data_IF_819404686805
#
_entry.id   IF_819404686805
#
_cell.length_a   1.000
_cell.length_b   1.000
_cell.length_c   1.000
_cell.angle_alpha   90.00
_cell.angle_beta   90.00
_cell.angle_gamma   90.00
#
_symmetry.space_group_name_H-M   'P 1'
#
loop_
_entity.id
_entity.type
_entity.pdbx_description
1 polymer ?
#
# COMPACT_ATOMS: atom_id res chain seq x y z
N UNK A 1 -16.70 -6.97 3.53
CA UNK A 1 -16.81 -6.87 4.49
C UNK A 1 -18.44 -7.27 4.93
N UNK A 2 -18.20 -7.62 6.75
CA UNK A 2 -19.79 -7.51 7.37
C UNK A 2 -20.94 -7.15 7.41
N UNK A 3 -22.29 -7.02 7.37
CA UNK A 3 -23.49 -6.08 7.49
C UNK A 3 -22.64 -5.22 8.62
N UNK A 4 -22.66 -5.60 9.61
CA UNK A 4 -21.81 -4.80 10.93
C UNK A 4 -20.60 -3.89 10.75
N UNK A 5 -20.14 -4.50 10.16
CA UNK A 5 -18.61 -3.37 9.15
C UNK A 5 -18.89 -2.15 8.35
N UNK A 6 -20.14 -2.25 8.01
CA UNK A 6 -20.52 -1.23 7.05
C UNK A 6 -21.42 -0.31 7.79
N UNK A 7 -21.97 -0.60 8.86
CA UNK A 7 -22.90 0.11 9.35
C UNK A 7 -22.21 0.79 10.35
N UNK A 8 -21.08 0.49 11.24
CA UNK A 8 -20.31 0.80 11.97
C UNK A 8 -19.31 1.96 10.91
N UNK A 9 -18.83 1.49 9.49
CA UNK A 9 -18.57 2.46 8.96
C UNK A 9 -19.32 3.85 8.50
N UNK A 10 -20.62 3.49 8.31
CA UNK A 10 -21.80 4.50 8.08
C UNK A 10 -21.82 5.82 9.42
N UNK A 11 -21.78 4.91 10.32
CA UNK A 11 -21.93 5.89 11.74
C UNK A 11 -20.44 6.89 11.82
N UNK A 12 -19.46 6.21 11.75
CA UNK A 12 -17.86 7.16 12.05
C UNK A 12 -18.09 8.22 10.86
N UNK A 13 -18.42 8.00 9.79
CA UNK A 13 -18.59 8.94 8.58
C UNK A 13 -19.56 10.47 8.98
N UNK A 14 -20.91 9.97 9.80
CA UNK A 14 -21.58 10.62 10.46
C UNK A 14 -20.89 11.44 11.19
N UNK A 15 -20.53 10.66 12.48
CA UNK A 15 -19.82 11.06 13.74
C UNK A 15 -18.46 11.95 13.45
N UNK A 16 -17.81 11.77 12.08
CA UNK A 16 -16.66 12.50 11.54
C UNK A 16 -17.00 13.84 11.19
N UNK A 17 -17.86 14.10 10.45
CA UNK A 17 -18.23 15.01 10.23
C UNK A 17 -18.73 15.84 11.64
N UNK A 18 -19.69 15.56 12.62
CA UNK A 18 -20.05 16.00 13.83
C UNK A 18 -18.46 16.85 14.94
N UNK A 19 -17.43 16.27 14.67
CA UNK A 19 -16.13 16.40 15.90
C UNK A 19 -15.95 18.09 15.65
N UNK A 20 -16.07 18.45 16.62
CA UNK A 20 -15.28 20.17 17.09
C UNK A 20 -13.91 20.08 17.54
N UNK A 21 -13.69 19.47 18.50
CA UNK A 21 -12.60 19.05 19.29
C UNK A 21 -12.01 17.45 19.29
N UNK A 22 -10.56 18.07 19.77
CA UNK A 22 -9.84 16.77 20.00
C UNK A 22 -10.15 15.95 20.72
N UNK A 23 -11.33 16.28 21.72
CA UNK A 23 -11.66 15.25 22.79
C UNK A 23 -12.71 14.68 22.20
N UNK A 24 -13.73 15.54 20.93
CA UNK A 24 -14.48 14.72 19.94
C UNK A 24 -14.02 13.57 19.46
N UNK A 25 -13.00 13.74 18.98
CA UNK A 25 -12.02 12.85 18.15
C UNK A 25 -11.44 11.74 18.60
N UNK A 26 -11.36 11.99 20.19
CA UNK A 26 -10.99 10.92 20.97
C UNK A 26 -12.06 9.98 21.64
N UNK A 27 -13.37 10.49 21.21
CA UNK A 27 -14.64 9.64 21.65
C UNK A 27 -15.06 8.80 20.43
N UNK A 28 -15.09 9.25 19.26
CA UNK A 28 -15.13 8.24 18.16
C UNK A 28 -13.79 7.21 17.78
N UNK A 29 -12.36 8.03 18.11
CA UNK A 29 -11.65 6.66 18.63
C UNK A 29 -12.03 5.44 19.32
N UNK A 30 -12.22 5.93 20.62
CA UNK A 30 -12.87 4.78 21.54
C UNK A 30 -14.04 4.30 20.81
N UNK A 31 -14.85 4.40 20.08
CA UNK A 31 -16.28 3.91 19.69
C UNK A 31 -15.82 2.71 18.46
N UNK A 32 -14.39 3.39 17.15
CA UNK A 32 -13.95 2.62 16.89
C UNK A 32 -13.03 1.40 17.50
N UNK A 33 -12.18 1.78 18.99
CA UNK A 33 -11.12 0.58 19.33
C UNK A 33 -12.06 -0.10 20.13
N UNK A 34 -13.65 0.33 20.53
CA UNK A 34 -14.43 -1.07 20.93
C UNK A 34 -15.23 -1.68 20.15
N UNK A 35 -15.39 -1.49 18.67
CA UNK A 35 -15.69 -2.46 17.60
C UNK A 35 -14.26 -3.58 17.05
N UNK A 36 -13.28 -2.60 16.88
CA UNK A 36 -12.38 -3.53 16.81
C UNK A 36 -11.93 -4.52 17.76
N UNK A 37 -12.01 -4.13 18.58
CA UNK A 37 -11.39 -4.84 19.41
C UNK A 37 -12.78 -5.80 20.53
N UNK A 38 -13.40 -5.90 20.14
CA UNK A 38 -14.91 -6.36 20.60
C UNK A 38 -15.19 -6.00 21.97
N UNK A 39 -15.24 -5.24 22.44
CA UNK A 39 -15.96 -4.59 24.11
C UNK A 39 -14.50 -4.72 25.12
N UNK A 40 -13.50 -5.59 24.98
CA UNK A 40 -12.82 -6.14 26.06
C UNK A 40 -11.41 -4.69 26.51
N UNK A 41 -11.77 -3.90 25.88
CA UNK A 41 -10.30 -3.27 26.01
C UNK A 41 -10.40 -1.69 26.81
N UNK A 42 -9.28 -1.66 27.47
CA UNK A 42 -9.05 0.05 28.48
C UNK A 42 -9.22 0.80 27.28
N UNK A 43 -9.97 2.15 27.69
CA UNK A 43 -10.34 2.88 26.93
C UNK A 43 -9.13 4.01 26.23
N UNK A 44 -9.05 4.78 25.42
CA UNK A 44 -7.70 5.57 24.84
C UNK A 44 -8.39 6.85 25.12
N UNK A 45 -7.15 7.54 26.78
CA UNK A 45 -7.86 8.17 27.41
C UNK A 45 -7.14 9.87 26.33
N UNK A 46 -7.83 10.88 26.70
CA UNK A 46 -7.33 12.19 25.72
C UNK A 46 -6.26 12.55 26.13
N UNK A 47 -5.18 12.29 27.24
CA UNK A 47 -3.94 12.68 27.70
C UNK A 47 -2.57 12.16 27.05
N UNK A 48 -3.23 10.55 26.10
CA UNK A 48 -2.50 10.03 24.93
C UNK A 48 -2.56 10.50 23.75
N UNK A 49 -3.97 10.91 23.16
CA UNK A 49 -3.97 11.82 22.37
C UNK A 49 -3.24 13.13 22.02
N UNK A 50 -3.32 13.55 22.69
CA UNK A 50 -2.59 15.01 23.10
C UNK A 50 -1.19 14.56 23.32
N UNK A 51 -0.88 13.99 23.82
CA UNK A 51 0.56 13.17 24.31
C UNK A 51 1.36 13.15 22.34
N UNK A 52 0.86 12.02 22.18
CA UNK A 52 1.24 11.58 20.34
C UNK A 52 1.07 12.79 19.54
N UNK A 53 0.11 13.55 19.64
CA UNK A 53 0.01 15.25 18.49
C UNK A 53 0.90 16.02 19.15
N UNK A 54 2.18 15.75 19.92
CA UNK A 54 3.13 16.47 19.94
C UNK A 54 4.24 15.69 19.77
N UNK A 55 5.25 16.24 18.77
CA UNK A 55 6.35 15.78 18.60
C UNK A 55 7.66 15.64 19.32
N UNK A 56 7.08 16.84 19.95
CA UNK A 56 8.25 17.37 21.20
C UNK A 56 8.14 16.70 21.94
N UNK A 57 7.54 16.33 22.94
CA UNK A 57 6.81 15.07 23.84
C UNK A 57 7.37 13.60 23.80
N UNK A 58 6.64 13.28 22.29
CA UNK A 58 6.58 11.71 21.60
C UNK A 58 7.89 11.28 21.21
N UNK A 59 9.15 12.23 21.30
CA UNK A 59 10.11 11.93 20.89
C UNK A 59 10.64 10.34 20.69
N UNK A 60 10.27 9.20 21.41
CA UNK A 60 10.39 8.10 21.60
C UNK A 60 9.22 6.85 20.64
N UNK A 61 8.50 7.86 20.17
CA UNK A 61 7.73 7.07 19.40
C UNK A 61 7.50 6.17 18.43
N UNK A 62 8.54 5.67 17.89
CA UNK A 62 9.01 4.76 17.09
C UNK A 62 10.09 4.20 17.49
N UNK A 63 10.33 2.90 16.71
CA UNK A 63 11.13 1.57 16.70
C UNK A 63 11.40 1.53 15.35
N UNK A 64 12.94 1.85 15.65
CA UNK A 64 13.57 2.57 14.03
C UNK A 64 14.41 0.50 13.96
N UNK A 65 13.96 -0.05 13.04
CA UNK A 65 15.16 -1.27 12.26
C UNK A 65 14.91 -1.42 10.83
N UNK A 66 16.25 -2.43 10.38
CA UNK A 66 16.45 -2.43 9.34
C UNK A 66 16.25 -3.77 8.56
N UNK A 67 15.54 -3.61 7.45
CA UNK A 67 14.87 -4.73 6.86
C UNK A 67 15.99 -5.13 5.63
N UNK A 68 16.66 -6.03 5.39
CA UNK A 68 17.31 -6.18 4.01
C UNK A 68 16.25 -6.19 2.57
N UNK A 69 16.93 -5.51 1.53
CA UNK A 69 16.21 -5.72 0.00
C UNK A 69 16.96 -6.86 -0.74
N UNK A 70 16.22 -7.13 -1.28
CA UNK A 70 16.96 -8.45 -2.55
C UNK A 70 18.11 -7.94 -3.20
N UNK A 71 18.56 -6.72 -3.23
CA UNK A 71 19.70 -6.05 -3.84
C UNK A 71 20.61 -5.99 -2.71
N UNK A 72 20.78 -5.76 -1.74
CA UNK A 72 22.00 -5.72 -0.84
C UNK A 72 21.97 -4.55 -0.02
N UNK A 73 20.56 -3.93 -0.52
CA UNK A 73 20.30 -2.56 0.51
C UNK A 73 19.56 -2.93 1.76
N UNK A 74 19.18 -2.17 2.40
CA UNK A 74 18.65 -1.98 3.30
C UNK A 74 17.34 -0.95 3.44
N UNK A 75 16.60 -1.29 4.04
CA UNK A 75 14.99 -0.64 4.69
C UNK A 75 15.10 0.08 5.60
N UNK A 76 15.03 0.84 6.21
CA UNK A 76 14.55 1.23 7.46
C UNK A 76 13.10 1.28 8.02
N UNK A 77 12.46 0.75 8.54
CA UNK A 77 11.26 0.70 9.17
C UNK A 77 11.06 1.43 10.28
N UNK A 78 10.29 2.21 10.14
CA UNK A 78 9.65 2.66 11.78
C UNK A 78 8.21 2.35 12.54
N UNK A 79 8.53 1.15 13.13
CA UNK A 79 7.27 0.97 13.92
C UNK A 79 6.53 1.42 14.82
N UNK A 80 5.53 2.08 15.04
CA UNK A 80 4.74 2.89 16.25
C UNK A 80 4.94 1.82 17.55
N UNK A 81 5.74 2.76 18.81
CA UNK A 81 4.95 1.82 20.03
C UNK A 81 3.68 1.91 20.31
N UNK A 82 3.08 0.67 21.13
CA UNK A 82 2.45 0.14 21.36
C UNK A 82 1.14 0.88 21.37
N UNK A 83 1.30 2.14 21.97
CA UNK A 83 -0.11 2.86 22.47
C UNK A 83 0.01 4.23 21.23
N UNK A 84 1.02 4.48 20.49
CA UNK A 84 0.64 5.38 19.37
C UNK A 84 0.39 4.70 18.16
N UNK A 85 0.49 2.78 17.89
CA UNK A 85 -0.06 2.13 17.06
C UNK A 85 -1.85 1.67 17.38
N UNK A 86 -1.85 2.04 18.74
CA UNK A 86 -3.77 2.02 19.44
C UNK A 86 -4.13 3.11 18.10
N UNK A 87 -3.81 4.34 18.40
CA UNK A 87 -4.43 5.50 18.21
C UNK A 87 -4.09 5.15 16.22
N UNK A 88 -3.22 4.97 15.67
CA UNK A 88 -2.94 4.82 14.01
C UNK A 88 -4.28 3.68 13.58
N UNK A 89 -3.95 2.44 14.45
CA UNK A 89 -5.20 1.76 13.77
C UNK A 89 -6.96 2.63 13.77
N UNK A 90 -6.68 3.11 15.11
CA UNK A 90 -8.33 3.67 14.94
C UNK A 90 -8.31 4.72 13.64
N UNK A 91 -7.73 5.80 13.83
CA UNK A 91 -7.58 6.73 12.43
C UNK A 91 -7.59 6.04 11.35
N UNK A 92 -6.54 4.74 10.95
CA UNK A 92 -7.02 4.46 10.00
C UNK A 92 -8.24 3.89 9.54
N UNK A 93 -8.72 3.19 10.36
CA UNK A 93 -10.45 2.75 10.30
C UNK A 93 -11.00 3.81 10.01
N UNK A 94 -10.66 5.03 10.84
CA UNK A 94 -11.83 6.61 10.54
C UNK A 94 -11.66 7.01 9.00
N UNK A 95 -10.18 7.35 8.41
CA UNK A 95 -9.92 7.53 7.15
C UNK A 95 -10.09 6.75 6.21
N UNK A 96 -10.41 5.50 6.67
CA UNK A 96 -10.93 4.50 5.56
C UNK A 96 -12.02 4.49 5.44
N UNK A 97 -12.70 4.95 6.22
CA UNK A 97 -14.30 5.23 6.14
C UNK A 97 -14.94 6.15 5.32
N UNK A 98 -13.94 7.01 5.46
CA UNK A 98 -14.54 8.94 4.84
C UNK A 98 -13.93 8.79 3.09
N UNK A 99 -12.92 8.40 3.15
CA UNK A 99 -11.63 8.31 1.71
C UNK A 99 -12.44 7.22 0.86
N UNK A 100 -12.46 7.91 -0.03
CA UNK A 100 -13.26 7.38 -1.78
C UNK A 100 -11.85 7.43 -2.34
N UNK A 101 -10.99 6.27 -3.02
CA UNK A 101 -9.94 5.62 -3.28
C UNK A 101 -10.45 5.86 -4.72
N UNK A 102 -8.67 6.68 -5.56
CA UNK A 102 -8.76 6.87 -7.29
C UNK A 102 -9.33 5.41 -8.02
N UNK A 103 -10.08 5.54 -9.00
CA UNK A 103 -10.50 4.01 -9.93
C UNK A 103 -8.54 3.31 -10.11
N UNK A 104 -7.64 4.80 -10.25
CA UNK A 104 -6.52 4.00 -10.92
C UNK A 104 -5.54 4.05 -9.61
N UNK A 105 -5.73 4.00 -8.59
CA UNK A 105 -5.19 3.60 -7.11
C UNK A 105 -4.91 2.03 -7.08
N UNK A 106 -4.56 1.48 -6.75
CA UNK A 106 -4.60 -0.22 -6.15
C UNK A 106 -4.27 -0.92 -5.09
N UNK A 107 -3.41 0.42 -4.95
CA UNK A 107 -2.59 -0.65 -3.47
C UNK A 107 -3.17 0.50 -2.24
N UNK A 108 -3.23 -1.07 -1.33
CA UNK A 108 -3.70 -0.42 0.07
C UNK A 108 -5.09 -0.06 0.09
N UNK A 109 -6.20 -0.65 -0.91
CA UNK A 109 -7.28 -0.70 -0.90
C UNK A 109 -8.08 -1.74 -0.15
N UNK A 110 -8.88 -1.29 0.74
CA UNK A 110 -9.46 -2.64 0.50
C UNK A 110 -10.37 -3.93 -0.42
N UNK A 111 -10.15 -4.53 -0.46
CA UNK A 111 -11.01 -5.43 -1.41
C UNK A 111 -10.32 -5.74 -2.86
N UNK A 112 -8.67 -4.80 -2.70
CA UNK A 112 -8.28 -4.71 -3.72
C UNK A 112 -7.01 -5.44 -3.93
N UNK A 113 -6.56 -6.45 -4.86
CA UNK A 113 -5.34 -7.03 -4.85
C UNK A 113 -4.02 -6.40 -6.10
N UNK A 114 -3.17 -7.17 -6.33
CA UNK A 114 -1.97 -6.99 -7.29
C UNK A 114 -2.67 -7.19 -8.70
N UNK A 115 -3.54 -8.38 -8.39
CA UNK A 115 -4.13 -8.92 -10.02
C UNK A 115 -5.25 -7.27 -10.70
N UNK A 116 -6.19 -6.55 -9.63
CA UNK A 116 -6.49 -5.24 -9.82
C UNK A 116 -5.48 -4.46 -10.26
N UNK A 117 -4.48 -4.17 -10.32
CA UNK A 117 -3.62 -3.14 -10.70
C UNK A 117 -2.73 -3.95 -12.34
N UNK A 118 -3.19 -5.16 -12.15
CA UNK A 118 -2.35 -5.62 -13.75
C UNK A 118 -3.33 -6.08 -14.24
N UNK A 119 -4.74 -6.23 -14.81
CA UNK A 119 -5.90 -6.33 -15.61
C UNK A 119 -5.57 -5.72 -16.13
N UNK A 120 -5.56 -4.06 -15.77
CA UNK A 120 -6.14 -2.89 -17.31
C UNK A 120 -5.00 -3.01 -18.16
N UNK A 121 -3.55 -3.49 -17.71
CA UNK A 121 -2.24 -3.63 -18.81
C UNK A 121 -2.50 -4.83 -19.87
N UNK A 122 -3.46 -6.07 -19.32
CA UNK A 122 -3.23 -6.89 -20.35
C UNK A 122 -3.24 -6.75 -21.89
N UNK A 123 -2.56 -7.72 -22.13
CA UNK A 123 -2.01 -7.70 -24.20
C UNK A 123 -1.93 -6.72 -24.84
N UNK A 124 -1.67 -5.35 -23.69
CA UNK A 124 -0.95 -3.96 -23.96
C UNK A 124 0.38 -4.22 -24.93
N UNK A 125 0.17 -3.64 -26.20
CA UNK A 125 1.93 -3.63 -26.54
C UNK A 125 2.94 -3.02 -26.08
N UNK A 126 2.64 -1.84 -25.31
CA UNK A 126 3.96 -1.22 -24.70
C UNK A 126 3.58 -0.92 -23.31
N UNK A 127 4.38 -1.40 -22.28
CA UNK A 127 4.25 -0.73 -20.75
C UNK A 127 5.49 -0.36 -20.10
N UNK A 128 4.90 1.00 -19.37
CA UNK A 128 6.43 1.10 -19.14
C UNK A 128 5.73 1.83 -17.68
N UNK A 129 6.77 1.77 -16.72
CA UNK A 129 7.08 1.52 -15.21
C UNK A 129 8.14 2.88 -14.93
N UNK A 130 7.46 3.55 -13.73
CA UNK A 130 8.17 3.91 -13.16
C UNK A 130 8.10 4.00 -11.52
N UNK A 131 8.87 4.43 -10.42
CA UNK A 131 8.62 4.06 -9.28
C UNK A 131 9.18 5.40 -8.67
N UNK A 132 8.07 6.01 -7.33
CA UNK A 132 8.23 6.82 -7.06
C UNK A 132 9.55 7.10 -5.46
N UNK A 133 10.53 7.70 -5.86
CA UNK A 133 11.52 7.63 -4.88
C UNK A 133 11.19 8.28 -3.14
N UNK A 134 11.80 7.51 -2.57
CA UNK A 134 11.19 7.94 -1.33
C UNK A 134 10.26 8.11 -0.93
N UNK A 135 8.84 7.11 -1.49
CA UNK A 135 7.62 7.90 -1.59
C UNK A 135 6.52 8.17 -0.06
N UNK A 136 7.27 7.42 1.05
CA UNK A 136 6.41 7.91 1.91
C UNK A 136 7.07 8.54 2.56
N UNK A 137 8.23 8.82 2.42
CA UNK A 137 9.31 10.32 3.29
C UNK A 137 9.31 11.32 2.83
N UNK A 138 8.79 11.16 1.36
CA UNK A 138 8.34 12.52 0.51
C UNK A 138 6.95 13.21 1.22
N UNK A 139 6.13 12.18 2.07
CA UNK A 139 5.23 12.95 2.19
C UNK A 139 5.26 13.55 3.97
N UNK A 140 4.87 15.17 3.57
CA UNK A 140 5.25 15.85 4.86
C UNK A 140 4.34 15.86 5.42
N UNK A 141 4.22 16.03 6.96
CA UNK A 141 3.37 16.22 7.73
C UNK A 141 2.16 17.57 7.27
N UNK A 142 2.81 18.58 6.50
CA UNK A 142 1.98 19.36 6.09
C UNK A 142 1.40 19.12 4.60
N UNK A 143 1.39 18.49 4.09
CA UNK A 143 1.25 17.73 3.12
C UNK A 143 -0.25 17.10 3.37
N UNK A 144 -0.48 16.09 4.93
CA UNK A 144 -1.20 15.60 5.36
C UNK A 144 -2.28 16.61 5.62
N UNK A 145 -1.88 17.29 6.25
CA UNK A 145 -2.68 18.49 7.30
C UNK A 145 -3.02 19.37 6.30
N UNK A 146 -3.18 19.64 5.21
CA UNK A 146 -3.54 20.23 4.01
C UNK A 146 -5.12 19.38 3.11
N UNK A 147 -4.34 18.20 3.34
CA UNK A 147 -5.38 17.19 2.43
C UNK A 147 -6.36 16.49 3.54
N UNK A 148 -6.28 17.11 4.69
CA UNK A 148 -6.90 16.80 5.61
C UNK A 148 -8.20 18.34 6.13
N UNK A 149 -7.84 19.14 5.34
CA UNK A 149 -8.52 20.35 5.42
C UNK A 149 -9.44 20.08 4.28
N UNK A 150 -9.44 19.17 3.33
CA UNK A 150 -10.41 19.26 2.02
C UNK A 150 -11.43 18.35 2.35
N UNK A 151 -12.71 18.14 1.69
CA UNK A 151 -13.36 17.05 1.55
C UNK A 151 -12.69 15.94 0.71
N UNK A 152 -13.03 14.31 1.49
CA UNK A 152 -14.13 14.53 2.50
C UNK A 152 -13.63 14.84 3.95
N UNK A 153 -12.53 15.40 4.30
CA UNK A 153 -12.25 15.27 5.98
C UNK A 153 -12.83 16.89 6.16
N UNK A 154 -12.77 17.96 5.10
CA UNK A 154 -12.98 19.24 5.90
C UNK A 154 -12.96 19.56 6.74
N UNK A 155 -11.45 19.42 7.84
CA UNK A 155 -11.05 19.67 9.15
C UNK A 155 -10.49 21.02 8.39
N UNK A 156 -10.95 22.29 8.25
CA UNK A 156 -10.47 23.53 8.14
C UNK A 156 -11.22 24.47 9.21
N UNK A 157 -10.80 25.62 8.94
CA UNK A 157 -10.76 26.64 9.98
C UNK A 157 -10.99 26.35 11.55
N UNK A 158 -12.22 26.17 11.98
CA UNK A 158 -12.09 25.89 13.80
C UNK A 158 -11.95 24.45 13.58
N UNK A 159 -11.78 23.49 12.67
CA UNK A 159 -11.43 22.04 13.16
C UNK A 159 -9.97 22.15 12.63
N UNK A 160 -9.40 23.05 12.02
CA UNK A 160 -7.38 23.07 11.80
C UNK A 160 -7.15 22.38 13.05
N UNK A 161 -7.43 22.43 14.02
CA UNK A 161 -6.49 22.07 15.48
C UNK A 161 -6.22 20.58 15.38
N UNK A 162 -7.81 19.60 14.66
CA UNK A 162 -7.70 18.34 14.92
C UNK A 162 -7.21 17.50 13.27
N UNK A 163 -7.30 18.41 12.36
CA UNK A 163 -6.50 18.31 11.35
C UNK A 163 -5.00 17.99 11.53
N UNK A 164 -4.15 18.90 12.65
CA UNK A 164 -2.77 18.81 12.70
C UNK A 164 -2.37 17.75 14.19
N UNK A 165 -3.63 17.67 14.98
CA UNK A 165 -3.52 16.70 15.99
C UNK A 165 -3.28 15.49 15.31
N UNK A 166 -4.68 14.72 13.85
CA UNK A 166 -4.32 13.84 13.28
C UNK A 166 -2.77 13.62 12.15
N UNK A 167 -2.65 14.56 11.91
CA UNK A 167 -1.37 14.60 11.09
C UNK A 167 -0.37 14.26 12.01
N UNK A 168 -0.17 14.76 13.19
CA UNK A 168 1.27 14.93 13.90
C UNK A 168 1.17 13.10 14.80
N UNK A 169 -0.04 12.49 14.95
CA UNK A 169 -0.19 11.43 15.38
C UNK A 169 0.33 10.41 14.00
N UNK A 170 0.17 10.43 13.09
CA UNK A 170 0.53 9.74 11.73
C UNK A 170 1.86 9.69 11.27
N UNK A 171 2.77 11.31 11.70
CA UNK A 171 4.17 11.40 11.33
C UNK A 171 4.81 11.48 11.87
N UNK A 172 6.64 10.99 11.92
CA UNK A 172 7.14 10.93 12.31
C UNK A 172 8.56 11.88 11.89
N UNK A 173 9.55 12.40 12.94
CA UNK A 173 10.13 13.48 13.16
C UNK A 173 11.30 12.84 12.90
N UNK A 174 12.79 13.03 12.19
CA UNK A 174 14.25 12.80 11.79
C UNK A 174 14.77 14.02 12.80
N UNK A 175 14.17 14.52 13.06
CA UNK A 175 15.04 16.29 13.58
C UNK A 175 15.35 17.37 13.03
N UNK A 176 14.94 17.08 11.05
CA UNK A 176 15.13 18.04 10.23
C UNK A 176 13.75 18.60 9.55
N UNK A 177 12.88 17.39 9.77
CA UNK A 177 11.65 16.97 8.73
C UNK A 177 10.76 16.25 9.69
N UNK A 178 9.36 16.47 9.24
CA UNK A 178 8.34 15.99 9.59
C UNK A 178 7.87 15.19 8.72
N UNK A 179 7.58 13.48 8.89
CA UNK A 179 7.08 12.75 7.18
C UNK A 179 6.43 11.63 7.75
N UNK A 180 5.26 11.07 6.82
CA UNK A 180 4.97 9.69 7.17
C UNK A 180 6.09 8.54 6.94
N UNK A 181 5.99 7.91 8.06
CA UNK A 181 6.94 6.73 8.69
C UNK A 181 6.44 5.54 7.33
N UNK A 182 7.79 4.91 7.27
CA UNK A 182 7.30 3.42 7.00
C UNK A 182 7.51 2.50 7.38
N UNK A 183 6.08 1.53 8.10
CA UNK A 183 5.87 0.89 9.08
C UNK A 183 4.51 1.43 10.02
N UNK A 184 4.15 2.33 9.95
CA UNK A 184 2.98 2.98 10.45
C UNK A 184 1.87 2.99 9.96
N UNK A 185 0.65 1.97 10.53
CA UNK A 185 -0.54 1.58 10.30
C UNK A 185 -1.56 2.82 9.11
N UNK A 186 -1.16 4.11 9.65
CA UNK A 186 -1.96 5.46 8.64
C UNK A 186 -0.93 5.41 7.26
N UNK A 187 -0.13 5.27 7.47
CA UNK A 187 0.84 5.38 6.31
C UNK A 187 0.16 5.11 4.70
N UNK A 188 -0.21 4.10 4.82
CA UNK A 188 -0.57 3.51 3.08
C UNK A 188 -2.24 4.69 3.09
N UNK A 189 -2.87 4.56 3.84
CA UNK A 189 -3.93 4.89 3.73
C UNK A 189 -3.42 6.60 3.00
N UNK A 190 -2.91 7.41 4.08
CA UNK A 190 -2.77 8.85 3.91
C UNK A 190 -2.15 9.10 2.75
N UNK A 191 -0.93 7.68 2.24
CA UNK A 191 -0.08 7.88 1.10
C UNK A 191 -1.31 8.16 -0.10
N UNK A 192 -2.33 7.45 -0.04
CA UNK A 192 -3.35 7.46 -1.24
C UNK A 192 -4.56 8.77 -1.06
N UNK A 193 -4.56 9.31 0.16
CA UNK A 193 -4.95 10.25 -0.07
C UNK A 193 -4.44 11.92 -0.56
N UNK A 194 -3.05 11.80 -0.25
CA UNK A 194 -2.05 12.60 -0.46
C UNK A 194 -2.03 12.74 -2.08
N UNK A 195 -1.83 11.34 -2.09
CA UNK A 195 -1.88 11.11 -4.34
C UNK A 195 -3.16 11.12 -4.87
N UNK A 196 -4.17 11.35 -4.35
CA UNK A 196 -5.13 11.59 -4.56
C UNK A 196 -5.23 12.63 -6.19
N UNK A 197 -4.50 13.68 -5.89
CA UNK A 197 -4.19 15.04 -7.02
C UNK A 197 -3.07 14.14 -7.98
N UNK A 198 -2.21 13.51 -7.64
CA UNK A 198 -1.32 12.85 -8.66
C UNK A 198 -2.01 12.26 -9.59
N UNK A 199 -3.61 11.41 -9.18
CA UNK A 199 -3.58 9.89 -9.85
C UNK A 199 -4.55 10.88 -10.70
N UNK A 200 -5.41 11.87 -10.15
CA UNK A 200 -6.39 12.55 -11.48
C UNK A 200 -5.59 13.03 -12.49
N UNK A 201 -4.16 13.43 -12.19
CA UNK A 201 -3.28 14.34 -13.08
C UNK A 201 -2.86 13.44 -14.07
N UNK A 202 -2.41 12.10 -13.69
CA UNK A 202 -1.61 11.08 -14.56
C UNK A 202 -3.01 9.95 -15.15
N UNK A 203 -4.40 10.20 -14.47
CA UNK A 203 -5.10 9.77 -15.60
C UNK A 203 -5.33 10.93 -16.72
N UNK A 204 -5.68 11.73 -16.08
CA UNK A 204 -5.55 13.12 -17.70
C UNK A 204 -4.33 13.06 -18.82
N UNK A 205 -3.48 12.79 -17.92
CA UNK A 205 -1.91 12.22 -19.18
C UNK A 205 -2.11 11.07 -19.88
N UNK A 206 -2.85 10.02 -19.10
CA UNK A 206 -3.29 8.55 -19.93
C UNK A 206 -4.05 8.81 -20.99
N UNK A 207 -5.20 9.68 -20.60
CA UNK A 207 -6.47 10.13 -21.60
C UNK A 207 -5.80 10.88 -22.85
N UNK A 208 -4.79 11.35 -22.47
CA UNK A 208 -4.39 12.34 -23.70
C UNK A 208 -3.48 11.49 -24.81
N UNK A 209 -2.81 10.78 -24.25
CA UNK A 209 -1.69 9.64 -24.67
C UNK A 209 -2.33 8.60 -25.42
N UNK A 210 -3.90 8.04 -25.16
CA UNK A 210 -4.85 6.79 -25.54
C UNK A 210 -3.42 5.46 -24.52
N UNK A 211 -3.52 6.25 -23.17
CA UNK A 211 -2.43 4.93 -22.43
C UNK A 211 -3.85 4.71 -21.23
N UNK A 212 -3.19 3.60 -20.46
CA UNK A 212 -4.09 3.07 -19.58
C UNK A 212 -3.27 3.41 -18.67
N UNK A 213 -3.61 3.74 -16.95
CA UNK A 213 -2.90 3.96 -15.67
C UNK A 213 -3.43 3.40 -14.76
N UNK A 214 -2.18 2.77 -13.96
CA UNK A 214 -2.78 2.50 -12.79
C UNK A 214 -1.77 2.59 -11.62
N UNK A 215 -1.84 3.14 -10.70
CA UNK A 215 -0.65 3.23 -9.37
C UNK A 215 -0.48 1.80 -8.06
N UNK A 216 0.13 1.31 -7.66
CA UNK A 216 0.23 0.56 -6.30
C UNK A 216 1.50 0.95 -5.63
N UNK A 217 0.84 1.70 -4.70
CA UNK A 217 1.60 2.58 -4.07
C UNK A 217 2.62 3.79 -4.63
N UNK A 218 4.08 3.13 -4.28
CA UNK A 218 5.06 4.01 -5.27
C UNK A 218 5.32 3.30 -6.73
N UNK A 219 4.34 2.02 -7.25
CA UNK A 219 4.82 1.55 -8.60
C UNK A 219 3.43 2.68 -8.98
N UNK A 220 4.04 3.26 -10.63
CA UNK A 220 3.08 3.25 -11.44
C UNK A 220 3.18 2.89 -12.76
N UNK A 221 2.51 2.36 -13.22
CA UNK A 221 2.18 1.73 -14.74
C UNK A 221 1.69 2.51 -15.48
N UNK A 222 1.86 2.73 -16.69
CA UNK A 222 1.02 2.96 -18.10
C UNK A 222 1.24 1.81 -19.10
N UNK A 223 0.84 2.15 -19.54
CA UNK A 223 0.54 1.15 -21.27
C UNK A 223 -0.16 1.73 -22.30
N UNK A 224 -0.04 1.58 -23.28
CA UNK A 224 -0.27 1.49 -24.58
C UNK A 224 0.00 0.73 -25.98
N UNK A 225 -0.79 1.34 -27.10
CA UNK A 225 -0.60 0.86 -28.00
C UNK A 225 1.20 1.30 -29.08
N UNK A 226 1.02 2.78 -28.41
CA UNK A 226 2.24 3.09 -28.69
C UNK A 226 3.51 3.45 -28.36
N UNK A 227 4.85 3.76 -28.44
CA UNK A 227 5.73 3.44 -27.29
C UNK A 227 5.71 5.18 -26.93
N UNK A 228 4.93 5.21 -25.67
CA UNK A 228 4.76 6.65 -24.71
C UNK A 228 6.23 6.59 -24.49
N UNK A 229 6.85 6.11 -23.66
CA UNK A 229 8.35 5.53 -23.63
C UNK A 229 9.12 6.70 -23.88
N UNK A 230 9.27 6.58 -25.47
CA UNK A 230 9.96 7.34 -26.15
C UNK A 230 9.21 8.63 -26.50
N UNK A 231 8.15 8.49 -26.06
CA UNK A 231 7.49 9.69 -26.71
C UNK A 231 7.59 11.62 -25.39
N UNK A 232 8.56 12.22 -26.43
CA UNK A 232 9.23 13.80 -25.44
C UNK A 232 7.82 14.34 -24.85
N UNK A 233 7.49 14.40 -25.69
CA UNK A 233 6.05 15.26 -24.97
C UNK A 233 5.48 14.87 -23.58
N UNK A 234 4.97 13.05 -23.87
CA UNK A 234 4.76 12.33 -22.51
C UNK A 234 5.47 12.84 -21.36
N UNK A 235 7.07 12.41 -21.59
CA UNK A 235 8.08 12.27 -21.07
C UNK A 235 8.08 13.58 -20.15
N UNK A 236 8.41 15.13 -20.78
CA UNK A 236 8.03 16.26 -19.88
C UNK A 236 6.89 16.59 -19.63
N UNK A 237 5.82 15.90 -20.36
CA UNK A 237 4.54 16.27 -19.42
C UNK A 237 4.30 15.44 -18.06
N UNK A 238 4.54 14.18 -17.84
CA UNK A 238 4.99 13.12 -16.63
C UNK A 238 5.67 13.72 -15.90
N UNK A 239 7.01 14.01 -16.32
CA UNK A 239 8.03 14.94 -15.49
C UNK A 239 7.60 15.96 -14.65
N UNK A 240 6.84 17.12 -15.35
CA UNK A 240 6.23 18.09 -14.80
C UNK A 240 5.08 17.72 -13.61
N UNK A 241 4.18 17.03 -13.97
CA UNK A 241 3.12 16.47 -13.04
C UNK A 241 3.72 15.71 -11.64
N UNK A 242 4.68 14.94 -12.25
CA UNK A 242 5.05 14.41 -10.62
C UNK A 242 5.69 14.95 -9.75
N UNK A 243 6.86 15.91 -10.55
CA UNK A 243 7.60 17.02 -9.42
C UNK A 243 6.70 18.05 -8.90
N UNK A 244 5.50 18.70 -9.73
CA UNK A 244 4.32 20.01 -9.12
C UNK A 244 3.70 19.42 -8.52
N UNK A 245 3.90 17.82 -7.61
CA UNK A 245 3.00 17.05 -7.05
C UNK A 245 4.34 16.44 -5.73
N UNK A 246 5.25 17.49 -5.90
CA UNK A 246 6.90 17.55 -4.49
C UNK A 246 6.85 15.80 -4.50
N UNK A 247 6.80 14.88 -5.93
CA UNK A 247 7.67 13.35 -5.68
C UNK A 247 8.79 13.54 -7.20
N UNK A 248 9.43 12.39 -6.73
CA UNK A 248 10.74 12.36 -7.53
C UNK A 248 10.14 10.97 -8.22
N UNK A 249 10.63 10.55 -9.74
CA UNK A 249 10.86 9.54 -10.25
C UNK A 249 12.21 8.84 -9.68
N UNK A 250 11.99 7.85 -9.33
CA UNK A 250 13.49 6.85 -9.27
C UNK A 250 14.12 6.01 -10.68
N UNK A 251 15.53 6.86 -11.05
CA UNK A 251 15.36 6.61 -12.44
C UNK A 251 15.74 5.11 -12.65
N UNK A 252 16.36 4.34 -11.47
CA UNK A 252 17.33 3.16 -11.66
C UNK A 252 16.11 1.88 -11.51
N UNK A 253 14.76 2.26 -11.59
CA UNK A 253 13.86 1.40 -11.41
C UNK A 253 12.29 1.81 -12.46
N UNK A 254 12.80 2.86 -13.27
CA UNK A 254 12.25 3.12 -14.55
C UNK A 254 12.46 2.07 -15.59
N UNK A 255 11.63 1.96 -16.85
CA UNK A 255 11.49 0.25 -17.25
C UNK A 255 10.60 0.18 -18.42
N UNK A 256 10.70 0.32 -19.58
CA UNK A 256 9.93 0.32 -20.71
C UNK A 256 10.12 -1.78 -21.08
N UNK A 257 9.00 -2.06 -21.61
CA UNK A 257 8.85 -3.51 -21.73
C UNK A 257 7.86 -3.48 -22.93
N UNK A 258 8.49 -4.10 -24.36
CA UNK A 258 7.72 -4.18 -25.66
C UNK A 258 7.06 -5.48 -25.53
N UNK A 259 6.26 -5.76 -26.77
CA UNK A 259 5.44 -7.22 -26.85
C UNK A 259 6.39 -8.56 -26.76
N UNK A 260 7.53 -7.83 -27.15
CA UNK A 260 8.78 -9.21 -27.54
C UNK A 260 9.25 -9.75 -26.60
N UNK A 261 9.14 -9.32 -25.21
CA UNK A 261 9.53 -9.48 -23.77
C UNK A 261 8.12 -9.59 -22.89
N UNK A 262 8.63 -9.95 -21.71
CA UNK A 262 7.94 -10.45 -20.65
C UNK A 262 7.78 -9.57 -20.04
N UNK A 263 6.10 -8.78 -19.93
CA UNK A 263 5.25 -8.23 -19.02
C UNK A 263 5.17 -8.23 -18.02
N UNK A 264 5.44 -7.09 -17.03
CA UNK A 264 5.16 -7.72 -15.71
C UNK A 264 4.35 -6.46 -15.14
N UNK A 265 3.58 -6.49 -14.21
CA UNK A 265 2.91 -5.24 -13.47
C UNK A 265 2.95 -6.48 -12.23
N UNK A 266 2.99 -5.08 -11.02
CA UNK A 266 3.31 -5.88 -9.55
C UNK A 266 3.79 -7.36 -8.99
N UNK A 267 4.67 -7.42 -10.28
CA UNK A 267 5.32 -9.13 -10.62
C UNK A 267 4.37 -10.02 -11.10
N UNK A 268 3.34 -9.91 -11.50
CA UNK A 268 2.11 -10.87 -12.23
C UNK A 268 2.65 -10.82 -13.62
N UNK A 269 2.57 -11.66 -14.79
CA UNK A 269 3.02 -11.48 -16.31
C UNK A 269 1.31 -10.92 -16.76
N UNK A 270 1.40 -10.31 -18.10
CA UNK A 270 0.23 -9.62 -18.60
C UNK A 270 0.12 -9.76 -19.76
N UNK A 271 1.26 -10.41 -20.42
CA UNK A 271 1.51 -10.88 -21.82
C UNK A 271 0.01 -11.30 -22.34
N UNK A 272 -0.81 -12.46 -22.10
CA UNK A 272 -1.98 -13.30 -22.18
C UNK A 272 -2.65 -12.59 -21.41
N UNK A 273 -2.53 -12.63 -20.24
CA UNK A 273 -3.82 -12.87 -19.42
C UNK A 273 -2.73 -12.67 -17.89
N UNK A 274 -3.45 -12.10 -17.03
CA UNK A 274 -2.71 -12.25 -15.73
C UNK A 274 -2.57 -13.29 -14.97
N UNK A 275 -1.10 -13.80 -14.94
CA UNK A 275 -0.99 -14.95 -14.34
C UNK A 275 0.95 -14.42 -13.12
N UNK A 276 0.73 -15.71 -12.17
CA UNK A 276 2.29 -15.72 -11.69
C UNK A 276 3.44 -15.96 -12.67
N UNK A 277 4.44 -15.90 -12.34
CA UNK A 277 5.87 -15.82 -13.45
C UNK A 277 5.71 -17.87 -13.80
N UNK A 278 6.33 -17.64 -14.12
CA UNK A 278 6.86 -19.44 -14.93
C UNK A 278 7.72 -20.16 -14.01
N UNK A 279 8.57 -19.89 -13.49
CA UNK A 279 9.54 -19.92 -12.51
C UNK A 279 8.50 -20.38 -11.13
N UNK A 280 7.73 -19.61 -10.91
CA UNK A 280 7.13 -19.76 -9.25
C UNK A 280 5.80 -20.99 -9.63
N UNK A 281 5.43 -21.19 -10.81
CA UNK A 281 4.98 -22.56 -11.09
C UNK A 281 5.76 -23.64 -11.09
N UNK A 282 7.20 -23.78 -11.85
CA UNK A 282 7.89 -24.45 -12.44
C UNK A 282 8.02 -25.00 -10.56
N UNK A 283 8.22 -24.01 -9.41
CA UNK A 283 9.19 -24.02 -8.00
C UNK A 283 7.87 -24.73 -7.55
N UNK A 284 6.80 -24.52 -7.93
CA UNK A 284 5.49 -25.64 -6.62
C UNK A 284 5.76 -27.06 -7.31
N UNK A 285 5.37 -26.92 -8.86
CA UNK A 285 5.52 -28.61 -9.35
C UNK A 285 6.95 -29.22 -9.18
N UNK A 286 8.02 -28.88 -8.65
CA UNK A 286 9.24 -28.92 -8.52
C UNK A 286 8.83 -29.67 -6.74
N UNK A 287 8.34 -28.96 -5.99
CA UNK A 287 8.07 -29.67 -4.75
C UNK A 287 6.91 -30.50 -4.61
N UNK A 288 6.40 -30.73 -5.66
CA UNK A 288 5.29 -31.43 -5.57
C UNK A 288 5.77 -33.41 -5.71
N UNK A 289 6.56 -32.32 -6.94
CA UNK A 289 7.22 -34.11 -7.36
C UNK A 289 8.37 -34.42 -6.75
N UNK A 290 8.53 -33.79 -6.22
CA UNK A 290 9.51 -34.41 -4.48
C UNK A 290 8.65 -34.90 -4.01
N UNK A 291 7.65 -34.63 -3.81
CA UNK A 291 6.95 -35.09 -2.38
C UNK A 291 6.35 -36.84 -3.31
N UNK A 292 5.90 -36.43 -3.71
CA UNK A 292 5.67 -37.79 -4.47
C UNK A 292 6.41 -38.75 -5.19
N UNK A 293 7.50 -38.46 -5.48
CA UNK A 293 8.65 -39.31 -5.69
C UNK A 293 9.19 -40.01 -4.63
N UNK A 294 9.84 -38.95 -3.77
CA UNK A 294 10.69 -39.63 -3.15
C UNK A 294 10.31 -39.31 -1.35
N UNK A 295 9.00 -39.07 -1.64
CA UNK A 295 8.32 -38.87 0.26
C UNK A 295 8.90 -37.81 1.05
N UNK A 296 7.51 -36.88 1.78
CA UNK A 296 7.90 -35.94 2.36
C UNK A 296 9.16 -35.57 2.98
N UNK A 297 9.52 -36.45 3.87
CA UNK A 297 11.12 -35.78 4.75
C UNK A 297 12.20 -35.73 3.76
N UNK A 298 12.57 -36.68 2.45
CA UNK A 298 13.09 -36.12 1.47
C UNK A 298 12.96 -34.69 0.72
N UNK A 299 11.85 -34.19 0.39
CA UNK A 299 11.55 -33.26 -0.01
C UNK A 299 11.61 -32.32 0.65
N UNK A 300 11.17 -32.29 2.14
CA UNK A 300 11.57 -31.03 3.23
C UNK A 300 13.00 -30.80 3.53
N UNK A 301 14.06 -31.95 3.29
CA UNK A 301 15.53 -31.37 3.03
C UNK A 301 15.86 -31.31 2.36
N UNK A 302 15.20 -31.09 0.92
CA UNK A 302 15.21 -30.28 -0.78
C UNK A 302 15.10 -28.94 -0.08
N UNK A 303 14.05 -28.76 0.23
CA UNK A 303 14.04 -27.13 0.60
C UNK A 303 14.62 -26.17 1.51
N UNK A 304 14.74 -27.27 2.79
CA UNK A 304 15.55 -26.50 3.85
C UNK A 304 17.24 -26.55 3.00
N UNK A 305 17.68 -27.23 1.58
CA UNK A 305 19.46 -27.11 1.59
C UNK A 305 18.71 -25.85 1.02
N UNK A 306 17.73 -25.95 -0.13
CA UNK A 306 17.38 -24.39 -1.23
C UNK A 306 17.21 -23.02 -0.25
N UNK A 307 16.81 -23.21 0.83
CA UNK A 307 16.51 -21.76 1.68
C UNK A 307 17.32 -21.67 2.20
N UNK A 308 18.62 -22.20 2.88
CA UNK A 308 19.71 -21.84 3.48
C UNK A 308 20.57 -21.39 2.31
N UNK A 309 20.60 -21.98 1.23
CA UNK A 309 21.59 -21.37 -0.07
C UNK A 309 21.09 -19.76 -0.17
N UNK A 310 19.69 -19.56 0.24
CA UNK A 310 18.95 -18.04 -0.56
C UNK A 310 19.37 -17.10 0.72
N UNK A 311 18.65 -17.14 2.05
CA UNK A 311 18.80 -17.08 2.99
C UNK A 311 19.84 -16.71 3.84
N UNK A 312 20.72 -15.37 4.34
CA UNK A 312 21.40 -15.86 5.22
C UNK A 312 21.61 -15.58 6.95
N UNK A 313 20.29 -15.73 7.21
CA UNK A 313 19.07 -16.08 8.61
C UNK A 313 18.19 -17.36 8.81
N UNK A 314 19.15 -18.16 9.03
CA UNK A 314 18.56 -19.76 9.62
C UNK A 314 17.46 -20.17 10.56
N UNK A 315 16.70 -19.38 11.03
CA UNK A 315 15.82 -19.59 11.95
C UNK A 315 14.48 -19.96 11.87
N UNK A 316 14.18 -19.79 10.96
CA UNK A 316 12.19 -20.03 10.24
C UNK A 316 12.13 -20.99 8.97
N UNK A 317 12.86 -21.91 8.97
CA UNK A 317 12.51 -23.04 7.77
C UNK A 317 11.06 -23.46 7.33
N UNK A 318 9.80 -23.41 6.69
CA UNK A 318 8.89 -23.47 6.85
C UNK A 318 8.58 -24.92 6.20
N UNK A 319 7.60 -25.38 7.32
CA UNK A 319 7.65 -26.92 6.80
C UNK A 319 6.74 -26.70 5.63
N UNK A 320 7.02 -27.76 4.78
CA UNK A 320 6.88 -28.14 3.18
C UNK A 320 5.87 -27.90 2.72
N UNK A 321 4.77 -28.39 3.73
CA UNK A 321 3.45 -28.44 3.38
C UNK A 321 2.54 -26.96 3.69
N UNK A 322 2.99 -26.20 4.80
CA UNK A 322 2.94 -25.16 4.95
C UNK A 322 3.42 -23.74 3.88
N UNK A 323 4.39 -24.28 3.32
CA UNK A 323 5.33 -23.51 2.16
C UNK A 323 4.37 -23.62 1.03
N UNK A 324 4.15 -24.62 0.66
CA UNK A 324 3.09 -25.20 -0.63
C UNK A 324 2.03 -24.71 -0.39
N UNK A 325 1.35 -25.04 0.41
CA UNK A 325 -0.24 -24.40 0.66
C UNK A 325 -0.28 -22.78 0.77
N UNK A 326 0.91 -22.35 1.24
CA UNK A 326 0.96 -20.70 1.29
C UNK A 326 1.10 -20.45 -0.57
N UNK A 327 1.58 -20.94 -1.03
CA UNK A 327 2.20 -20.65 -2.61
C UNK A 327 0.81 -21.06 -3.25
N UNK A 328 0.12 -22.06 -3.18
CA UNK A 328 -0.62 -22.63 -4.06
C UNK A 328 -2.12 -21.36 -3.77
N UNK A 329 -2.43 -20.91 -2.52
CA UNK A 329 -3.57 -20.55 -1.70
C UNK A 329 -3.10 -19.11 -3.03
N UNK A 330 -1.55 -18.53 -2.74
CA UNK A 330 -1.62 -17.52 -3.73
C UNK A 330 -1.94 -17.24 -4.64
N UNK A 331 -1.10 -18.31 -5.25
CA UNK A 331 -1.55 -18.58 -6.93
C UNK A 331 -3.59 -18.40 -7.26
N UNK A 332 -3.98 -19.39 -6.52
CA UNK A 332 -5.45 -19.04 -6.15
C UNK A 332 -6.33 -17.94 -5.97
N UNK A 333 -5.72 -17.25 -4.96
CA UNK A 333 -6.55 -15.88 -4.87
C UNK A 333 -6.35 -15.00 -6.10
N UNK A 334 -5.09 -15.17 -7.10
CA UNK A 334 -4.90 -14.28 -8.29
C UNK A 334 -5.73 -15.02 -9.24
N UNK A 335 -5.58 -15.86 -9.25
CA UNK A 335 -6.50 -16.87 -10.57
C UNK A 335 -8.09 -16.67 -10.61
N UNK A 336 -8.49 -17.06 -9.31
CA UNK A 336 -9.67 -17.32 -8.93
C UNK A 336 -10.53 -16.06 -9.00
N UNK A 337 -10.07 -14.79 -8.45
CA UNK A 337 -10.52 -13.29 -8.44
C UNK A 337 -10.97 -12.79 -9.63
N UNK A 338 -9.96 -13.60 -10.87
CA UNK A 338 -9.76 -13.17 -12.45
C UNK A 338 -10.95 -14.20 -13.48
N UNK A 339 -11.10 -15.31 -13.55
CA UNK A 339 -11.90 -16.43 -13.99
C UNK A 339 -13.56 -15.95 -13.33
N UNK A 340 -13.90 -15.84 -12.35
CA UNK A 340 -15.42 -15.69 -11.73
C UNK A 340 -16.31 -14.40 -12.20
N UNK A 341 -15.43 -13.80 -13.32
CA UNK A 341 -16.02 -12.08 -13.58
C UNK A 341 -16.50 -12.78 -15.13
N UNK A 342 -15.86 -13.81 -16.17
CA UNK A 342 -15.86 -14.41 -17.23
C UNK A 342 -17.06 -15.54 -18.02
N UNK A 343 -17.19 -16.16 -16.29
CA UNK A 343 -18.08 -17.42 -16.66
C UNK A 343 -19.72 -16.70 -16.44
N UNK A 344 -19.68 -15.19 -16.81
CA UNK A 344 -21.40 -14.89 -16.52
C UNK A 344 -21.70 -14.27 -17.82
N UNK A 345 -21.30 -14.93 -19.27
CA UNK A 345 -21.86 -14.70 -20.65
C UNK A 345 -22.30 -15.75 -21.14
#
# INVERSE_FOLDING_TARGET
MTEQEIKIRQQVTRSFQEIKTVADLTKLMNEVWSFLCKGTHKRIPLKDVTYFSNYKLAKDAYYKFLIPKKNGKTREIQAPVKDLKRLQICLNFILSSLYHPHPAAKGFILGQNISDAAKPHVRMPYVFHLDLKDFFTSISLYRVKACLSLPPFNLNGDKERIAYCIANICCTNDGSRTFLPQGAPTSPILSNIVSLRLDRKLTGLAKRFSARYTRYADDITFSSYQDIASDTEFQQELARIISGQNFQIQPSKTRAEGRGYRQTVCGLTINEKVNVSKSYVKEIRLYLYLWERYGYERAQMYLDSDIKKTKENHSDIPQLSHYLNGKIQYMRCLLYTSDAADDRI
#
